data_IF_874432081952
#
_entry.id   IF_874432081952
#
_cell.length_a   1.000
_cell.length_b   1.000
_cell.length_c   1.000
_cell.angle_alpha   90.00
_cell.angle_beta   90.00
_cell.angle_gamma   90.00
#
_symmetry.space_group_name_H-M   'P 1'
#
loop_
_entity.id
_entity.type
_entity.pdbx_description
1 polymer ?
#
# COMPACT_ATOMS: atom_id res chain seq x y z
N UNK A 1 -5.95 13.16 4.35
CA UNK A 1 -6.79 12.57 3.42
C UNK A 1 -7.40 13.69 2.51
N UNK A 2 -8.25 14.58 3.54
CA UNK A 2 -9.17 15.25 2.73
C UNK A 2 -8.50 16.52 1.53
N UNK A 3 -7.05 16.96 1.79
CA UNK A 3 -6.23 17.91 1.35
C UNK A 3 -5.87 17.22 -0.08
N UNK A 4 -5.45 16.47 0.13
CA UNK A 4 -4.93 15.64 -1.26
C UNK A 4 -6.18 15.03 -2.18
N UNK A 5 -7.71 15.01 -1.39
CA UNK A 5 -8.88 14.43 -2.36
C UNK A 5 -9.14 16.22 -2.76
N UNK A 6 -8.76 16.99 -1.89
CA UNK A 6 -9.53 18.74 -2.62
C UNK A 6 -8.20 18.78 -3.78
N UNK A 7 -7.13 18.17 -4.03
CA UNK A 7 -5.66 18.59 -4.88
C UNK A 7 -5.69 17.15 -6.18
N UNK A 8 -7.03 16.00 -6.20
CA UNK A 8 -7.09 15.06 -6.97
C UNK A 8 -5.89 14.09 -6.95
N UNK A 9 -5.15 13.95 -6.04
CA UNK A 9 -4.08 13.40 -5.78
C UNK A 9 -4.38 11.95 -5.34
N UNK A 10 -4.19 11.22 -6.14
CA UNK A 10 -4.24 9.43 -5.83
C UNK A 10 -3.11 9.20 -4.82
N UNK A 11 -3.72 9.15 -3.79
CA UNK A 11 -2.97 8.85 -2.14
C UNK A 11 -3.33 7.58 -1.69
N UNK A 12 -3.15 6.88 -1.10
CA UNK A 12 -3.45 5.67 -0.21
C UNK A 12 -4.25 6.33 1.12
N UNK A 13 -5.28 5.84 1.47
CA UNK A 13 -5.63 6.05 2.76
C UNK A 13 -5.11 4.98 3.79
N UNK A 14 -4.84 3.65 3.84
CA UNK A 14 -4.34 2.94 4.27
C UNK A 14 -2.70 3.31 4.70
N UNK A 15 -2.46 3.93 3.68
CA UNK A 15 -0.81 3.97 4.22
C UNK A 15 -1.04 5.50 5.39
N UNK A 16 -1.77 6.61 5.03
CA UNK A 16 -2.42 7.02 5.80
C UNK A 16 -2.74 7.42 7.22
N UNK A 17 -3.70 6.22 7.56
CA UNK A 17 -3.48 5.72 8.80
C UNK A 17 -2.76 4.73 9.31
N UNK A 18 -1.74 3.99 8.73
CA UNK A 18 -0.91 3.37 9.48
C UNK A 18 0.14 4.33 9.69
N UNK A 19 0.38 4.92 9.25
CA UNK A 19 1.09 6.27 9.43
C UNK A 19 0.95 7.25 11.23
N UNK A 20 -0.51 7.48 10.47
CA UNK A 20 -0.99 8.44 11.63
C UNK A 20 -0.88 7.32 13.23
N UNK A 21 -1.13 6.24 13.09
CA UNK A 21 -1.36 5.36 14.66
C UNK A 21 0.05 5.02 14.81
N UNK A 22 1.18 4.63 14.13
CA UNK A 22 2.90 4.78 14.18
C UNK A 22 2.91 6.06 15.00
N UNK A 23 2.80 7.12 14.27
CA UNK A 23 3.13 8.38 14.69
C UNK A 23 2.46 8.92 16.05
N UNK A 24 1.29 8.36 16.29
CA UNK A 24 0.60 8.08 17.91
C UNK A 24 1.65 7.95 18.55
N UNK A 25 2.07 6.21 18.73
CA UNK A 25 2.73 4.97 19.50
C UNK A 25 3.52 5.77 19.15
N UNK A 26 4.27 6.51 18.79
CA UNK A 26 5.94 7.19 18.76
C UNK A 26 5.82 8.63 19.76
N UNK A 27 4.85 9.51 20.30
CA UNK A 27 4.62 10.33 20.86
C UNK A 27 4.77 9.65 22.29
N UNK A 28 3.47 8.70 22.27
CA UNK A 28 3.17 7.88 23.53
C UNK A 28 4.57 7.30 24.14
N UNK A 29 5.27 5.92 23.51
CA UNK A 29 6.60 5.60 23.48
C UNK A 29 7.01 4.87 22.57
N UNK A 30 7.91 4.97 22.50
CA UNK A 30 8.95 3.91 21.30
C UNK A 30 9.15 2.47 21.87
N UNK A 31 9.12 2.46 23.02
CA UNK A 31 9.07 0.69 23.78
C UNK A 31 7.53 -0.07 23.47
N UNK A 32 6.68 0.31 23.44
CA UNK A 32 5.46 0.40 22.86
C UNK A 32 4.81 -0.37 21.58
N UNK A 33 6.07 0.39 21.10
CA UNK A 33 6.04 -0.38 19.70
C UNK A 33 6.34 -1.82 18.97
N UNK A 34 5.43 -2.52 18.28
CA UNK A 34 6.00 -3.48 17.60
C UNK A 34 6.65 -3.37 16.17
N UNK A 35 8.07 -3.37 16.73
CA UNK A 35 8.68 -3.10 14.71
C UNK A 35 8.38 -4.38 13.83
N UNK A 36 8.14 -5.45 14.69
CA UNK A 36 7.89 -6.19 13.51
C UNK A 36 6.92 -6.17 12.86
N UNK A 37 5.11 -6.38 13.37
CA UNK A 37 4.21 -5.73 13.08
C UNK A 37 4.47 -4.66 11.69
N UNK A 38 5.31 -3.20 12.42
CA UNK A 38 5.56 -2.25 11.29
C UNK A 38 6.34 -2.68 9.95
N UNK A 39 7.70 -3.69 10.12
CA UNK A 39 7.99 -3.85 9.56
C UNK A 39 7.61 -5.20 8.55
N UNK A 40 6.44 -6.05 8.74
CA UNK A 40 5.78 -6.66 8.18
C UNK A 40 4.88 -5.91 7.46
N UNK A 41 4.13 -4.73 7.92
CA UNK A 41 3.13 -3.94 7.02
C UNK A 41 3.96 -3.27 5.83
N UNK A 42 4.79 -2.86 5.70
CA UNK A 42 5.99 -2.22 4.90
C UNK A 42 6.32 -3.28 3.89
N UNK A 43 6.69 -4.39 4.16
CA UNK A 43 7.24 -5.52 3.49
C UNK A 43 5.79 -6.26 2.61
N UNK A 44 4.65 -5.70 3.17
CA UNK A 44 3.55 -5.95 2.09
C UNK A 44 3.36 -4.90 1.52
N UNK A 45 3.35 -3.74 1.42
CA UNK A 45 2.99 -2.66 0.52
C UNK A 45 4.46 -2.69 -0.60
N UNK A 46 5.78 -3.31 -0.41
CA UNK A 46 6.92 -3.36 -1.27
C UNK A 46 5.93 -4.94 -2.15
N UNK A 47 5.62 -6.03 -1.20
CA UNK A 47 5.12 -7.07 -2.43
C UNK A 47 4.14 -6.61 -2.96
N UNK A 48 2.95 -5.99 -2.94
CA UNK A 48 1.79 -5.69 -3.18
C UNK A 48 1.79 -5.08 -5.02
N UNK A 49 2.96 -4.11 -4.94
CA UNK A 49 2.72 -3.50 -6.19
C UNK A 49 3.79 -4.33 -7.08
N UNK A 50 5.24 -4.97 -6.96
CA UNK A 50 5.10 -5.90 -8.21
C UNK A 50 4.44 -7.29 -8.11
N UNK A 51 3.86 -7.80 -7.50
CA UNK A 51 2.68 -8.70 -7.67
C UNK A 51 1.68 -8.47 -8.44
N UNK A 52 1.04 -7.04 -8.20
CA UNK A 52 -0.42 -6.51 -9.14
C UNK A 52 0.07 -6.14 -10.32
N UNK A 53 1.73 -5.76 -10.35
CA UNK A 53 2.40 -5.67 -11.86
C UNK A 53 2.24 -6.80 -12.84
N UNK A 54 2.67 -7.92 -11.91
CA UNK A 54 3.15 -9.14 -12.30
C UNK A 54 1.33 -10.04 -13.11
N UNK A 55 0.33 -9.73 -11.95
CA UNK A 55 -0.43 -10.56 -12.13
C UNK A 55 -1.45 -9.47 -13.58
N UNK A 56 -1.69 -8.23 -13.44
CA UNK A 56 -1.84 -7.46 -14.16
C UNK A 56 -1.06 -8.10 -15.62
N UNK A 57 0.21 -7.97 -15.90
CA UNK A 57 0.99 -8.60 -17.23
C UNK A 57 0.20 -9.74 -18.02
N UNK A 58 -0.33 -11.03 -16.89
CA UNK A 58 -0.22 -12.16 -16.86
C UNK A 58 -1.57 -12.19 -17.90
N UNK A 59 -2.84 -11.32 -17.04
CA UNK A 59 -4.05 -11.33 -17.41
C UNK A 59 -4.23 -10.77 -18.58
N UNK A 60 -3.82 -9.20 -18.40
CA UNK A 60 -3.55 -8.72 -20.18
C UNK A 60 -3.18 -9.46 -21.65
N UNK A 61 -1.82 -10.68 -20.98
CA UNK A 61 -1.33 -11.01 -21.74
C UNK A 61 -2.22 -12.26 -22.36
N UNK A 62 -2.54 -12.96 -21.50
CA UNK A 62 -4.36 -13.81 -21.07
C UNK A 62 -5.09 -13.26 -22.33
N UNK A 63 -6.00 -12.29 -21.96
CA UNK A 63 -7.09 -11.56 -22.69
C UNK A 63 -6.57 -11.32 -23.91
N UNK A 64 -5.55 -10.92 -24.58
CA UNK A 64 -5.16 -10.93 -25.67
C UNK A 64 -5.04 -11.72 -26.64
N UNK A 65 -4.90 -13.32 -26.21
CA UNK A 65 -4.71 -14.68 -26.58
C UNK A 65 -6.42 -15.13 -26.70
N UNK A 66 -6.77 -14.73 -25.76
CA UNK A 66 -8.07 -15.69 -26.04
C UNK A 66 -8.90 -14.56 -26.87
N UNK A 67 -8.89 -13.52 -27.17
CA UNK A 67 -10.08 -12.83 -27.50
C UNK A 67 -9.36 -11.79 -28.64
N UNK A 68 -8.37 -12.32 -29.32
CA UNK A 68 -7.75 -11.59 -30.64
C UNK A 68 -7.35 -10.36 -30.61
N UNK A 69 -7.53 -9.23 -29.09
CA UNK A 69 -7.21 -8.10 -29.20
C UNK A 69 -5.99 -7.37 -28.72
#
# INVERSE_FOLDING_TARGET
>A
VVIASGNAMPISTTHTLVGAVFGVGLAMSIKDLDFKVVGQIVASWLTTVPAGAILSMIFLTLFRYLFQI
#
